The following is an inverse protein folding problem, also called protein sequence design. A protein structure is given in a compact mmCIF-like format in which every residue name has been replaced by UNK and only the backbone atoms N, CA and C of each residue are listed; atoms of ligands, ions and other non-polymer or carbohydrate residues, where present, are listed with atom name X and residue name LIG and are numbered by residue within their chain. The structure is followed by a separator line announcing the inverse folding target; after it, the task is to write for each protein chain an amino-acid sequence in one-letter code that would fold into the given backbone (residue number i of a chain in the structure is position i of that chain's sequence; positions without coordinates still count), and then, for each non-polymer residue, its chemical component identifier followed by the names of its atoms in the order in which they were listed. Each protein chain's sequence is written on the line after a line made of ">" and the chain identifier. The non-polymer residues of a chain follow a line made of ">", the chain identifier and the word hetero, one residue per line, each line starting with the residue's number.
data_IF_757830825513
#
_entry.id   IF_757830825513
#
_cell.length_a   1.000
_cell.length_b   1.000
_cell.length_c   1.000
_cell.angle_alpha   90.00
_cell.angle_beta   90.00
_cell.angle_gamma   90.00
#
_symmetry.space_group_name_H-M   'P 1'
#
loop_
_entity.id
_entity.type
_entity.pdbx_description
1 polymer ?
#
# COMPACT_ATOMS: atom_id res chain seq x y z
N UNK A 1 -24.21 9.37 16.57
CA UNK A 1 -23.42 8.36 17.08
C UNK A 1 -21.94 8.73 15.82
N UNK A 2 -20.82 9.08 16.64
CA UNK A 2 -19.84 9.02 15.91
C UNK A 2 -18.99 7.93 15.81
N UNK A 3 -19.04 7.42 14.73
CA UNK A 3 -18.10 5.79 14.78
C UNK A 3 -16.88 6.42 14.18
N UNK A 4 -16.29 5.86 15.52
CA UNK A 4 -14.57 6.28 15.79
C UNK A 4 -14.34 4.66 15.47
N UNK A 5 -13.14 5.08 14.07
CA UNK A 5 -12.40 3.87 14.36
C UNK A 5 -10.87 4.29 14.19
N UNK A 6 -10.56 3.40 15.48
CA UNK A 6 -9.02 2.82 15.98
C UNK A 6 -8.07 2.63 14.78
N UNK A 7 -7.02 2.56 14.64
CA UNK A 7 -5.88 2.73 13.79
C UNK A 7 -4.80 1.92 14.41
N UNK A 8 -4.66 0.95 14.43
CA UNK A 8 -3.35 0.36 15.31
C UNK A 8 -2.43 -0.56 14.00
N UNK A 9 -0.87 0.20 14.51
CA UNK A 9 0.09 0.30 13.45
C UNK A 9 0.62 -0.66 14.08
N UNK A 10 1.35 -1.91 13.41
CA UNK A 10 2.22 -2.77 13.75
C UNK A 10 3.24 -2.72 12.82
N UNK A 11 4.47 -3.55 12.83
CA UNK A 11 5.66 -3.64 11.95
C UNK A 11 4.76 -4.01 10.78
N UNK A 12 4.16 -5.03 10.24
CA UNK A 12 4.41 -6.62 9.32
C UNK A 12 2.48 -5.54 8.56
N UNK A 13 1.20 -5.08 9.32
CA UNK A 13 0.34 -4.80 9.17
C UNK A 13 -0.15 -3.42 10.20
N UNK A 14 -1.32 -3.02 9.98
CA UNK A 14 -2.19 -2.39 10.42
C UNK A 14 -3.97 -3.01 10.98
N UNK A 15 -4.33 -3.17 11.82
CA UNK A 15 -5.57 -3.49 12.50
C UNK A 15 -6.18 -2.06 12.44
N UNK A 16 -7.57 -2.26 11.74
CA UNK A 16 -8.62 -1.36 12.23
C UNK A 16 -9.64 -1.95 13.22
N UNK A 17 -10.12 -0.76 13.73
CA UNK A 17 -11.74 -1.60 14.77
C UNK A 17 -12.67 -0.52 14.77
N UNK A 18 -13.57 -1.14 14.71
CA UNK A 18 -14.94 -0.51 14.57
C UNK A 18 -15.80 -0.88 15.17
N UNK A 19 -15.70 -0.27 16.62
CA UNK A 19 -17.23 -1.18 17.89
C UNK A 19 -16.05 -2.54 17.97
N UNK A 20 -16.76 -3.27 17.24
CA UNK A 20 -16.23 -4.48 17.78
C UNK A 20 -15.91 -5.35 16.62
N UNK A 21 -15.99 -4.98 15.37
CA UNK A 21 -15.57 -5.27 13.83
C UNK A 21 -14.35 -4.78 13.89
N UNK A 22 -13.45 -5.96 13.50
CA UNK A 22 -11.71 -5.94 13.58
C UNK A 22 -11.72 -6.25 11.97
N UNK A 23 -10.72 -5.19 11.14
CA UNK A 23 -9.99 -5.79 9.96
C UNK A 23 -8.73 -5.62 10.14
N UNK A 24 -7.92 -6.56 9.15
CA UNK A 24 -6.23 -6.34 9.35
C UNK A 24 -6.18 -5.92 7.83
N UNK A 25 -5.17 -5.32 7.62
CA UNK A 25 -4.83 -4.72 6.05
C UNK A 25 -2.75 -4.59 6.24
N UNK A 26 -2.88 -4.83 5.22
CA UNK A 26 -0.87 -4.84 4.88
C UNK A 26 -1.04 -4.59 3.17
N UNK A 27 0.53 -4.14 3.24
CA UNK A 27 0.88 -4.41 1.82
C UNK A 27 1.77 -5.27 1.48
N UNK A 28 2.08 -5.89 0.30
CA UNK A 28 2.83 -6.91 -0.35
C UNK A 28 3.09 -6.30 -1.83
N UNK A 29 3.96 -5.37 -2.09
CA UNK A 29 4.27 -5.03 -3.62
C UNK A 29 3.28 -3.38 -3.51
N UNK A 30 2.64 -3.94 -4.87
CA UNK A 30 1.47 -3.09 -5.02
C UNK A 30 0.25 -3.68 -4.69
N UNK A 31 0.36 -4.40 -4.24
CA UNK A 31 -1.27 -5.08 -3.55
C UNK A 31 -1.51 -4.60 -2.18
N UNK A 32 -2.53 -4.22 -2.20
CA UNK A 32 -3.27 -4.37 -0.52
C UNK A 32 -3.81 -5.33 -0.22
N UNK A 33 -3.75 -6.20 0.66
CA UNK A 33 -4.78 -6.87 1.21
C UNK A 33 -5.16 -6.58 2.58
N UNK A 34 -6.52 -6.70 2.60
CA UNK A 34 -7.52 -6.60 3.81
C UNK A 34 -8.55 -7.50 3.96
N UNK A 35 -8.29 -7.98 5.41
CA UNK A 35 -9.65 -9.32 5.69
C UNK A 35 -10.28 -8.52 6.91
N UNK A 36 -11.48 -9.24 7.22
CA UNK A 36 -12.07 -8.96 8.12
C UNK A 36 -11.23 -10.12 9.36
N UNK A 37 -10.89 -9.92 10.33
CA UNK A 37 -10.69 -10.65 11.95
C UNK A 37 -11.40 -10.59 12.88
N UNK A 38 -11.27 -11.75 13.67
CA UNK A 38 -11.61 -11.55 15.18
C UNK A 38 -10.99 -11.26 16.20
N UNK A 39 -11.78 -10.59 17.10
CA UNK A 39 -11.26 -9.85 18.11
C UNK A 39 -9.88 -10.75 18.77
N UNK A 40 -10.47 -11.79 19.02
CA UNK A 40 -8.82 -12.98 19.50
C UNK A 40 -7.80 -12.78 18.39
N UNK A 41 -7.99 -12.54 16.87
CA UNK A 41 -6.88 -12.74 16.10
C UNK A 41 -5.93 -11.04 15.45
N UNK A 42 -7.14 -10.43 16.51
CA UNK A 42 -6.44 -9.25 16.42
C UNK A 42 -5.45 -8.90 17.79
N UNK A 43 -5.85 -9.45 18.92
CA UNK A 43 -4.87 -9.89 20.21
C UNK A 43 -3.94 -10.71 19.78
N UNK A 44 -4.12 -11.33 19.23
CA UNK A 44 -2.46 -11.96 18.58
C UNK A 44 -1.86 -11.23 17.51
N UNK A 45 -1.71 -10.37 17.48
CA UNK A 45 -1.16 -9.47 16.15
C UNK A 45 -0.18 -8.77 17.04
N UNK A 46 -1.36 -7.93 17.99
CA UNK A 46 -0.79 -7.28 19.17
C UNK A 46 0.70 -7.75 19.71
N UNK A 47 0.82 -9.11 19.93
CA UNK A 47 1.93 -9.84 20.92
C UNK A 47 3.43 -10.04 20.42
N UNK A 48 3.83 -9.85 18.83
CA UNK A 48 4.65 -9.98 18.34
C UNK A 48 4.77 -9.80 17.02
N UNK A 49 5.87 -9.26 16.42
CA UNK A 49 6.12 -9.49 15.05
C UNK A 49 5.99 -11.10 14.11
N UNK A 50 6.37 -12.42 14.78
CA UNK A 50 5.90 -13.76 14.39
C UNK A 50 4.47 -13.65 14.56
N UNK A 51 4.05 -13.48 15.26
CA UNK A 51 2.43 -13.72 15.88
C UNK A 51 1.46 -12.61 14.69
N UNK A 52 2.32 -11.51 14.13
CA UNK A 52 1.54 -10.63 13.48
C UNK A 52 1.53 -11.26 11.67
N UNK A 53 2.58 -12.13 11.72
CA UNK A 53 2.75 -12.45 10.22
C UNK A 53 1.74 -14.04 10.19
N UNK A 54 1.59 -14.51 10.74
CA UNK A 54 0.87 -15.85 11.55
C UNK A 54 -0.46 -15.71 10.96
N UNK A 55 -0.75 -14.45 11.78
CA UNK A 55 -2.28 -14.38 11.47
C UNK A 55 -2.81 -13.78 10.12
N UNK A 56 -1.51 -13.27 9.60
CA UNK A 56 -1.60 -12.52 7.99
C UNK A 56 -1.95 -13.93 7.15
N UNK A 57 -0.82 -14.43 7.63
CA UNK A 57 -0.89 -15.97 6.75
C UNK A 57 -2.30 -16.67 6.71
N UNK A 58 -2.93 -16.79 7.89
CA UNK A 58 -3.73 -17.33 8.23
C UNK A 58 -5.32 -16.97 7.44
N UNK A 59 -5.20 -15.24 7.39
CA UNK A 59 -6.41 -14.85 6.42
C UNK A 59 -6.41 -15.29 5.49
N UNK A 60 -5.24 -15.23 4.64
CA UNK A 60 -4.86 -15.66 3.26
C UNK A 60 -4.98 -17.29 3.01
N UNK A 61 -4.52 -18.25 3.85
CA UNK A 61 -4.60 -19.72 3.85
C UNK A 61 -5.58 -20.48 4.62
N UNK A 62 -6.19 -19.57 5.56
CA UNK A 62 -7.38 -20.38 6.31
C UNK A 62 -6.90 -21.14 7.24
N UNK A 63 -5.16 -21.12 7.39
CA UNK A 63 -4.52 -22.34 8.24
C UNK A 63 -3.52 -21.92 8.82
N UNK A 64 -2.78 -21.87 9.81
CA UNK A 64 -1.41 -21.40 10.42
C UNK A 64 -0.53 -22.16 9.70
N UNK A 65 1.24 -21.40 9.09
CA UNK A 65 1.98 -21.92 8.52
C UNK A 65 2.69 -22.44 9.29
N UNK A 66 3.54 -23.53 8.52
CA UNK A 66 4.50 -24.26 9.60
C UNK A 66 5.64 -23.20 9.22
N UNK A 67 6.88 -23.79 10.20
CA UNK A 67 7.77 -23.01 10.55
C UNK A 67 8.39 -22.30 9.41
N UNK A 68 9.15 -22.79 8.45
CA UNK A 68 9.87 -22.84 6.99
C UNK A 68 8.95 -21.66 6.15
N UNK A 69 7.51 -21.90 6.51
CA UNK A 69 6.52 -21.16 5.37
C UNK A 69 6.59 -19.70 5.59
N UNK A 70 7.13 -18.87 7.09
CA UNK A 70 6.98 -17.60 6.81
C UNK A 70 8.65 -16.76 7.10
N UNK A 71 9.84 -17.79 6.65
CA UNK A 71 11.10 -17.11 6.15
C UNK A 71 10.81 -15.99 4.86
N UNK A 72 10.15 -15.97 4.27
CA UNK A 72 9.29 -14.94 2.64
C UNK A 72 8.27 -14.55 2.83
N UNK A 73 7.37 -15.31 3.45
CA UNK A 73 5.87 -14.92 3.26
C UNK A 73 5.14 -13.55 2.75
N UNK A 74 5.86 -12.40 3.46
CA UNK A 74 5.38 -11.00 2.73
C UNK A 74 6.45 -10.48 2.14
N UNK A 75 7.38 -11.24 1.60
CA UNK A 75 7.98 -10.32 0.72
C UNK A 75 7.47 -10.22 -0.55
N UNK A 76 8.03 -9.28 -1.64
CA UNK A 76 7.58 -8.68 -2.71
C UNK A 76 8.73 -7.88 -3.81
N UNK A 77 9.31 -8.43 -4.92
CA UNK A 77 10.26 -8.51 -5.67
C UNK A 77 10.12 -6.76 -5.90
N UNK A 78 9.26 -6.01 -5.79
CA UNK A 78 8.43 -4.53 -5.91
C UNK A 78 8.72 -3.78 -4.52
N UNK A 79 10.16 -2.72 -5.12
CA UNK A 79 10.30 -1.55 -4.33
C UNK A 79 9.38 -0.40 -4.26
N UNK A 80 8.68 -0.17 -3.33
CA UNK A 80 7.52 1.25 -2.96
C UNK A 80 8.79 2.08 -3.19
N UNK A 81 8.83 3.57 -3.67
CA UNK A 81 9.18 4.57 -3.71
C UNK A 81 8.39 5.64 -3.29
N UNK A 82 7.96 5.98 -1.90
CA UNK A 82 7.40 7.38 -1.84
C UNK A 82 7.35 8.86 -2.15
N UNK A 83 6.54 9.39 -2.72
CA UNK A 83 6.87 10.40 -3.19
C UNK A 83 5.65 11.41 -2.27
N UNK A 84 5.49 12.67 -2.60
CA UNK A 84 4.60 13.60 -1.46
C UNK A 84 3.35 13.50 -2.67
N UNK A 85 2.03 12.83 -2.37
CA UNK A 85 1.13 12.61 -3.46
C UNK A 85 1.22 12.10 -4.49
N UNK A 86 2.04 10.95 -4.51
CA UNK A 86 2.27 9.92 -5.46
C UNK A 86 3.19 8.73 -4.97
N UNK A 87 3.09 7.30 -5.76
CA UNK A 87 4.11 6.63 -5.16
C UNK A 87 4.65 6.29 -6.49
N UNK A 88 5.93 5.67 -6.54
CA UNK A 88 6.19 4.92 -7.74
C UNK A 88 6.93 3.60 -7.11
N UNK A 89 6.35 2.71 -7.98
CA UNK A 89 6.78 1.03 -7.92
C UNK A 89 7.98 0.90 -8.87
N UNK A 90 8.28 0.03 -8.45
CA UNK A 90 9.67 -0.39 -9.62
C UNK A 90 9.91 -1.95 -9.50
N UNK A 91 9.78 -2.31 -10.34
CA UNK A 91 9.98 -4.35 -10.25
C UNK A 91 10.07 -5.01 -11.17
N UNK A 92 11.44 -5.40 -11.38
CA UNK A 92 12.53 -5.94 -12.61
C UNK A 92 12.95 -4.83 -13.32
N UNK A 93 13.24 -3.53 -13.23
CA UNK A 93 13.26 -2.62 -13.53
C UNK A 93 12.44 -2.20 -14.42
N UNK A 94 10.96 -1.82 -14.17
CA UNK A 94 10.10 -1.49 -14.64
C UNK A 94 9.19 -0.63 -14.16
N UNK A 95 8.95 0.66 -13.60
CA UNK A 95 8.85 1.74 -13.25
C UNK A 95 7.09 2.06 -13.25
N UNK A 96 6.03 2.52 -12.39
CA UNK A 96 5.00 2.68 -12.44
C UNK A 96 4.83 3.80 -11.30
N UNK A 97 4.12 4.71 -11.96
CA UNK A 97 3.28 5.91 -11.14
C UNK A 97 2.37 5.48 -10.64
N UNK A 98 1.83 6.21 -9.22
CA UNK A 98 0.63 5.85 -8.54
C UNK A 98 0.64 7.24 -8.16
N UNK A 99 -1.26 7.33 -8.12
CA UNK A 99 -1.48 8.81 -7.76
C UNK A 99 -3.37 8.75 -7.61
N UNK A 100 -3.52 9.60 -6.40
CA UNK A 100 -5.00 9.34 -6.85
C UNK A 100 -5.88 11.00 -7.61
N UNK A 101 -6.23 10.77 -8.41
CA UNK A 101 -7.33 11.56 -9.73
C UNK A 101 -7.81 12.70 -8.49
N UNK A 102 -7.56 13.76 -8.52
CA UNK A 102 -8.72 14.80 -8.65
C UNK A 102 -9.47 14.89 -9.59
N UNK A 103 -11.30 14.35 -8.69
CA UNK A 103 -12.42 14.74 -9.98
C UNK A 103 -13.64 15.73 -9.12
N UNK A 104 -13.35 16.64 -9.72
CA UNK A 104 -14.07 17.80 -9.30
C UNK A 104 -13.81 18.48 -7.90
N UNK A 105 -12.92 18.32 -7.65
CA UNK A 105 -12.26 18.91 -6.28
C UNK A 105 -12.47 17.69 -5.17
N UNK A 106 -12.68 16.97 -5.28
CA UNK A 106 -12.55 15.57 -4.65
C UNK A 106 -11.38 14.79 -4.83
N UNK A 107 -11.16 14.11 -3.88
CA UNK A 107 -10.19 12.79 -4.25
C UNK A 107 -10.56 11.56 -4.91
N UNK A 108 -10.40 11.65 -6.52
CA UNK A 108 -11.11 10.36 -7.20
C UNK A 108 -10.34 9.45 -6.99
N UNK A 109 -10.04 8.15 -7.96
CA UNK A 109 -9.69 6.81 -7.88
C UNK A 109 -7.91 6.69 -7.70
N UNK A 110 -7.48 6.29 -7.42
CA UNK A 110 -6.02 5.44 -7.73
C UNK A 110 -6.24 5.40 -9.04
N UNK A 111 -4.98 5.87 -9.73
CA UNK A 111 -4.32 5.51 -11.06
C UNK A 111 -3.11 5.48 -11.29
N UNK A 112 -3.13 4.17 -12.08
CA UNK A 112 -1.31 4.07 -12.12
C UNK A 112 -1.18 3.69 -13.76
N UNK A 113 0.10 4.51 -14.14
CA UNK A 113 0.77 4.67 -15.34
C UNK A 113 2.20 4.21 -15.57
N UNK A 114 2.60 3.67 -16.78
CA UNK A 114 4.15 3.26 -17.04
C UNK A 114 4.67 4.35 -17.19
N UNK A 115 5.99 4.27 -16.33
CA UNK A 115 7.03 5.85 -16.35
C UNK A 115 8.49 4.98 -17.07
N UNK A 116 9.43 5.77 -17.31
CA UNK A 116 10.66 5.68 -17.43
C UNK A 116 11.50 6.13 -16.34
N UNK A 117 12.69 5.22 -16.66
CA UNK A 117 13.37 6.03 -15.07
C UNK A 117 13.55 6.91 -14.44
N UNK A 118 14.03 7.82 -15.96
CA UNK A 118 14.23 9.82 -16.06
C UNK A 118 12.78 10.00 -15.58
N UNK A 119 11.88 9.78 -15.88
CA UNK A 119 10.63 10.62 -15.43
C UNK A 119 10.65 10.23 -14.17
N UNK A 120 10.45 9.41 -13.33
CA UNK A 120 10.88 8.74 -11.77
C UNK A 120 11.88 9.52 -11.45
N UNK A 121 12.93 9.92 -11.88
CA UNK A 121 13.92 11.04 -11.27
C UNK A 121 13.47 12.28 -11.12
N UNK A 122 12.69 12.41 -12.37
CA UNK A 122 12.10 14.29 -12.26
C UNK A 122 11.04 14.09 -11.52
N UNK A 123 9.93 13.33 -11.33
CA UNK A 123 9.14 13.45 -10.38
C UNK A 123 9.56 13.68 -8.79
N UNK A 124 10.91 12.89 -8.73
CA UNK A 124 10.85 12.88 -6.91
C UNK A 124 12.55 14.07 -6.64
N UNK A 125 12.57 14.89 -7.81
CA UNK A 125 13.48 16.27 -8.18
C UNK A 125 13.00 16.95 -7.31
N UNK A 126 11.14 17.38 -7.89
CA UNK A 126 10.64 18.76 -7.18
C UNK A 126 9.07 18.45 -7.36
N UNK A 127 8.13 19.61 -6.49
CA UNK A 127 6.77 18.96 -6.58
C UNK A 127 6.65 19.47 -8.24
N UNK A 128 7.11 20.34 -8.66
CA UNK A 128 7.18 20.63 -10.18
C UNK A 128 6.85 19.78 -10.77
N UNK A 129 8.11 18.66 -10.63
CA UNK A 129 8.51 17.52 -11.62
C UNK A 129 7.47 16.63 -11.37
N UNK A 130 7.06 15.94 -9.96
CA UNK A 130 6.14 15.48 -10.01
C UNK A 130 5.23 15.41 -10.49
N UNK A 131 4.20 16.75 -10.53
CA UNK A 131 3.06 17.66 -11.16
C UNK A 131 3.10 17.19 -12.93
N UNK A 132 4.19 17.35 -13.43
CA UNK A 132 4.14 17.70 -14.76
C UNK A 132 4.71 15.94 -15.26
N UNK A 133 5.05 14.78 -14.64
CA UNK A 133 5.16 13.91 -14.67
C UNK A 133 3.96 13.31 -14.75
N UNK A 134 3.32 13.14 -13.71
CA UNK A 134 1.79 13.06 -13.85
C UNK A 134 1.01 13.08 -14.89
N UNK A 135 0.85 14.61 -15.00
CA UNK A 135 0.35 15.08 -16.34
C UNK A 135 0.52 13.83 -17.70
N UNK A 136 1.92 14.04 -18.01
CA UNK A 136 2.77 13.11 -19.19
C UNK A 136 1.98 11.69 -18.94
N UNK A 137 2.27 11.38 -17.72
CA UNK A 137 2.25 9.90 -17.63
C UNK A 137 0.54 9.27 -17.83
N UNK A 138 -0.71 10.42 -17.54
CA UNK A 138 -1.96 10.73 -18.01
C UNK A 138 -2.62 10.46 -19.25
N UNK A 139 -1.74 11.77 -19.94
CA UNK A 139 -2.42 12.39 -21.33
C UNK A 139 -1.35 11.97 -22.24
N UNK A 140 0.03 11.72 -22.32
CA UNK A 140 0.99 11.32 -23.24
C UNK A 140 1.37 13.28 -23.29
N UNK A 141 1.10 13.90 -22.13
CA UNK A 141 1.24 15.49 -23.29
C UNK A 141 2.28 16.17 -21.90
N UNK A 142 3.07 17.05 -22.04
CA UNK A 142 3.64 17.74 -20.92
C UNK A 142 2.80 19.04 -20.80
N UNK A 143 2.25 19.50 -19.88
CA UNK A 143 1.43 20.60 -19.17
C UNK A 143 1.94 21.77 -20.26
N UNK A 144 1.05 22.56 -20.81
CA UNK A 144 1.89 24.21 -21.30
C UNK A 144 1.56 24.93 -20.06
N UNK A 145 2.75 26.19 -19.49
CA UNK A 145 2.26 27.16 -18.87
C UNK A 145 2.61 28.27 -19.65
#
# INVERSE_FOLDING_TARGET
>A
MYMTIEMLQYKNCTVLKNNKDYEILWSRGKEVLNFPISQELAERVSKSEKDSLEVMFYCEHHRWPKADELEDYNQSDTIVHRGNGFIVYETDGYYEISFFKEVGGAMGPEVRYPITKELMDRAFESSRGAYEVMIYAETGRWPLW
#
